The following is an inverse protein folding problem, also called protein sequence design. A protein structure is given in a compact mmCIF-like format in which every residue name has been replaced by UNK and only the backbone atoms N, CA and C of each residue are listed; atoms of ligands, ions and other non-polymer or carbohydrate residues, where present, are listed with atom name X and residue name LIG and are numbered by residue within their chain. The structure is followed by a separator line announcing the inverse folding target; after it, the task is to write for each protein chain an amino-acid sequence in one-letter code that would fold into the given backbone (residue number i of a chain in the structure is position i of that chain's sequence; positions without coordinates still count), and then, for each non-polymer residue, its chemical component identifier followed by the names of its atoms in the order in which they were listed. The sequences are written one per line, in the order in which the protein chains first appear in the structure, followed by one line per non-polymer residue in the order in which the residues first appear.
data_IF_884718941263
#
_entry.id   IF_884718941263
#
_cell.length_a   1.000
_cell.length_b   1.000
_cell.length_c   1.000
_cell.angle_alpha   90.00
_cell.angle_beta   90.00
_cell.angle_gamma   90.00
#
_symmetry.space_group_name_H-M   'P 1'
#
loop_
_entity.id
_entity.type
_entity.pdbx_description
1 polymer ?
#
# COMPACT_ATOMS: atom_id res chain seq x y z
N UNK A 1 -23.18 10.75 18.75
CA UNK A 1 -22.32 11.57 17.69
C UNK A 1 -20.81 11.36 17.95
N UNK A 2 -20.12 11.93 18.78
CA UNK A 2 -18.42 11.77 19.38
C UNK A 2 -18.11 10.93 19.21
N UNK A 3 -18.35 9.09 19.48
CA UNK A 3 -17.91 8.20 18.88
C UNK A 3 -18.13 7.79 17.39
N UNK A 4 -19.05 8.32 16.61
CA UNK A 4 -18.82 7.67 15.55
C UNK A 4 -18.07 8.74 14.69
N UNK A 5 -17.72 9.68 14.88
CA UNK A 5 -16.87 11.06 14.34
C UNK A 5 -15.36 10.48 14.68
N UNK A 6 -15.16 9.99 16.09
CA UNK A 6 -13.44 9.44 16.29
C UNK A 6 -13.45 8.04 15.37
N UNK A 7 -14.18 7.09 15.38
CA UNK A 7 -14.73 6.25 14.48
C UNK A 7 -14.10 6.36 12.77
N UNK A 8 -14.87 7.19 12.26
CA UNK A 8 -14.54 8.21 11.10
C UNK A 8 -13.16 8.73 10.94
N UNK A 9 -12.61 9.26 11.99
CA UNK A 9 -11.44 9.70 11.82
C UNK A 9 -10.70 8.48 11.81
N UNK A 10 -10.44 7.30 12.57
CA UNK A 10 -9.87 6.49 12.70
C UNK A 10 -9.73 5.35 11.38
N UNK A 11 -10.54 5.43 10.91
CA UNK A 11 -11.17 4.32 9.26
C UNK A 11 -10.03 5.41 8.11
N UNK A 12 -10.39 6.60 8.05
CA UNK A 12 -9.50 7.60 7.32
C UNK A 12 -8.59 7.33 7.29
N UNK A 13 -7.66 7.10 8.62
CA UNK A 13 -6.70 7.33 8.85
C UNK A 13 -5.55 5.96 8.39
N UNK A 14 -6.73 4.87 8.79
CA UNK A 14 -6.13 3.58 8.54
C UNK A 14 -5.66 3.36 6.61
N UNK A 15 -6.85 4.14 6.14
CA UNK A 15 -6.90 3.67 4.88
C UNK A 15 -5.83 4.62 4.36
N UNK A 16 -5.44 5.82 5.10
CA UNK A 16 -4.85 6.58 4.31
C UNK A 16 -3.43 6.13 4.72
N UNK A 17 -3.38 5.15 5.65
CA UNK A 17 -1.78 4.47 6.25
C UNK A 17 -1.69 3.66 5.01
N UNK A 18 -2.77 2.66 4.60
CA UNK A 18 -2.91 1.60 3.89
C UNK A 18 -1.65 2.11 2.32
N UNK A 19 -2.68 3.26 1.83
CA UNK A 19 -2.35 3.72 0.59
C UNK A 19 -0.75 4.45 0.74
N UNK A 20 -0.47 4.92 1.58
CA UNK A 20 1.20 5.22 1.80
C UNK A 20 2.07 4.18 1.93
N UNK A 21 1.63 3.42 2.22
CA UNK A 21 2.26 2.00 2.41
C UNK A 21 2.84 1.17 1.54
N UNK A 22 1.40 0.88 0.53
CA UNK A 22 0.93 -0.21 -0.73
C UNK A 22 1.48 0.70 -1.80
N UNK A 23 0.70 1.80 -2.04
CA UNK A 23 0.62 2.40 -3.42
C UNK A 23 2.20 3.70 -3.65
N UNK A 24 2.51 4.19 -2.45
CA UNK A 24 3.23 4.97 -2.43
C UNK A 24 3.32 6.65 -2.03
N UNK A 25 4.28 7.01 -2.40
CA UNK A 25 3.99 8.94 -2.04
C UNK A 25 4.92 10.00 -2.90
N UNK A 26 4.86 9.11 -4.24
CA UNK A 26 4.88 9.60 -5.34
C UNK A 26 4.12 10.72 -6.45
N UNK A 27 4.57 11.81 -6.51
CA UNK A 27 3.24 13.30 -6.74
C UNK A 27 2.48 12.39 -7.83
N UNK A 28 2.67 11.53 -9.11
CA UNK A 28 1.97 11.27 -9.93
C UNK A 28 0.48 10.31 -9.14
N UNK A 29 0.32 9.46 -7.92
CA UNK A 29 0.07 9.20 -7.39
C UNK A 29 -0.79 9.91 -5.88
N UNK A 30 -0.64 11.06 -5.61
CA UNK A 30 -1.10 11.71 -4.95
C UNK A 30 -2.44 11.58 -4.74
N UNK A 31 -3.13 11.78 -6.64
CA UNK A 31 -4.71 11.80 -6.85
C UNK A 31 -5.55 10.59 -6.29
N UNK A 32 -4.98 9.59 -5.43
CA UNK A 32 -5.42 8.70 -4.38
C UNK A 32 -5.92 9.12 -3.37
N UNK A 33 -5.00 10.22 -2.58
CA UNK A 33 -4.89 10.58 -1.31
C UNK A 33 -6.17 11.55 -1.41
N UNK A 34 -5.88 12.46 -2.57
CA UNK A 34 -6.76 13.38 -2.55
C UNK A 34 -8.87 13.09 -2.74
N UNK A 35 -8.89 11.94 -3.68
CA UNK A 35 -9.34 11.19 -3.83
C UNK A 35 -10.20 10.92 -2.50
N UNK A 36 -10.02 10.31 -1.70
CA UNK A 36 -10.03 9.72 -0.26
C UNK A 36 -10.88 11.00 0.47
N UNK A 37 -9.31 11.84 0.61
CA UNK A 37 -9.90 13.24 1.39
C UNK A 37 -11.33 13.68 0.70
N UNK A 38 -11.28 13.88 -0.58
CA UNK A 38 -12.35 14.82 -1.16
C UNK A 38 -13.55 13.83 -0.64
N UNK A 39 -13.75 12.18 -0.68
CA UNK A 39 -15.13 11.74 -0.38
C UNK A 39 -15.02 11.72 1.01
N UNK A 40 -14.32 11.74 2.01
CA UNK A 40 -14.35 12.10 3.50
C UNK A 40 -15.36 13.23 3.62
N UNK A 41 -14.88 14.41 2.82
CA UNK A 41 -15.55 15.60 2.89
C UNK A 41 -16.42 15.58 2.33
N UNK A 42 -16.86 15.10 1.50
CA UNK A 42 -18.13 15.02 1.39
C UNK A 42 -19.15 14.00 1.96
N UNK A 43 -18.97 13.07 2.36
CA UNK A 43 -20.26 12.35 3.02
C UNK A 43 -19.57 13.25 4.63
N UNK A 44 -19.28 14.52 5.43
CA UNK A 44 -19.32 15.14 6.48
C UNK A 44 -20.58 15.58 6.37
N UNK A 45 -20.87 15.57 5.66
CA UNK A 45 -22.19 16.69 5.89
C UNK A 45 -23.56 15.53 6.05
N UNK A 46 -23.49 14.15 5.49
CA UNK A 46 -24.67 13.17 5.98
C UNK A 46 -25.16 13.23 7.59
N UNK A 47 -25.82 13.53 7.77
CA UNK A 47 -26.97 13.20 9.03
C UNK A 47 -27.38 11.96 9.06
N UNK A 48 -27.70 11.03 8.51
CA UNK A 48 -28.42 9.79 8.51
C UNK A 48 -27.54 8.83 8.80
N UNK A 49 -27.47 8.39 9.94
CA UNK A 49 -26.32 7.09 10.56
C UNK A 49 -26.52 5.98 9.84
N UNK A 50 -27.50 5.72 9.11
CA UNK A 50 -27.26 4.02 8.22
C UNK A 50 -26.32 4.53 6.76
N UNK A 51 -26.57 5.49 6.66
CA UNK A 51 -25.70 5.89 5.43
C UNK A 51 -23.91 6.18 5.36
N UNK A 52 -23.99 6.94 6.95
CA UNK A 52 -22.60 6.84 7.29
C UNK A 52 -22.04 5.74 7.73
N UNK A 53 -22.65 5.04 8.37
CA UNK A 53 -22.48 3.36 8.68
C UNK A 53 -22.17 3.12 7.75
N UNK A 54 -22.53 2.82 6.36
CA UNK A 54 -22.12 2.16 4.88
C UNK A 54 -21.00 2.54 4.11
N UNK A 55 -21.16 3.60 4.42
CA UNK A 55 -19.57 4.62 3.91
C UNK A 55 -18.45 4.29 4.85
N UNK A 56 -18.99 4.31 6.28
CA UNK A 56 -17.46 3.83 7.36
C UNK A 56 -17.30 2.28 7.08
N UNK A 57 -17.85 1.51 7.06
CA UNK A 57 -18.03 -0.18 6.73
C UNK A 57 -17.28 0.05 4.92
N UNK A 58 -17.81 0.95 4.38
CA UNK A 58 -16.89 0.85 2.85
C UNK A 58 -15.77 0.75 2.69
N UNK A 59 -15.28 2.64 3.52
CA UNK A 59 -13.95 2.29 3.51
C UNK A 59 -13.38 1.13 4.01
N UNK A 60 -13.85 1.10 5.43
CA UNK A 60 -12.66 -0.17 6.32
C UNK A 60 -12.86 -1.78 5.19
N UNK A 61 -13.36 -2.40 4.27
CA UNK A 61 -13.76 -3.42 3.28
C UNK A 61 -12.18 -2.98 1.79
N UNK A 62 -12.59 -1.60 1.83
CA UNK A 62 -11.52 -1.23 0.86
C UNK A 62 -10.07 -1.30 1.53
N UNK A 63 -9.96 -0.66 2.83
CA UNK A 63 -8.83 -0.80 3.61
C UNK A 63 -8.38 -1.93 3.83
N UNK A 64 -8.96 -3.66 4.03
CA UNK A 64 -9.03 -4.42 4.36
C UNK A 64 -8.12 -5.14 2.82
N UNK A 65 -9.62 -5.30 2.12
CA UNK A 65 -9.04 -5.61 0.36
C UNK A 65 -7.13 -5.31 -0.07
N UNK A 66 -7.06 -4.13 0.20
CA UNK A 66 -5.90 -3.71 -0.29
C UNK A 66 -4.62 -4.67 0.35
N UNK A 67 -5.16 -4.75 1.76
CA UNK A 67 -3.98 -5.14 2.95
C UNK A 67 -3.85 -6.10 2.22
N UNK A 68 -4.92 -6.64 2.52
CA UNK A 68 -5.13 -8.52 2.16
C UNK A 68 -3.94 -8.79 0.79
N UNK A 69 -4.63 -7.95 -0.18
CA UNK A 69 -3.48 -8.14 -1.78
C UNK A 69 -2.52 -8.18 -1.57
N UNK A 70 -1.81 -6.91 -0.72
CA UNK A 70 -0.07 -6.70 -0.44
C UNK A 70 0.38 -7.78 0.32
N UNK A 71 -0.39 -8.34 0.71
CA UNK A 71 -0.24 -9.64 2.14
C UNK A 71 0.24 -10.97 1.50
N UNK A 72 -0.57 -11.01 0.08
CA UNK A 72 -0.97 -12.17 -0.54
C UNK A 72 0.04 -11.75 -1.77
N UNK A 73 0.47 -10.79 -1.98
CA UNK A 73 1.51 -10.65 -3.11
C UNK A 73 3.19 -10.78 -2.30
N UNK A 74 3.08 -10.18 -1.35
CA UNK A 74 4.75 -10.54 -0.23
C UNK A 74 4.73 -11.93 -0.23
N UNK A 75 3.85 -12.84 -0.13
CA UNK A 75 3.79 -14.38 0.18
C UNK A 75 4.10 -15.09 -0.87
N UNK A 76 3.52 -14.89 -2.27
CA UNK A 76 4.20 -15.11 -3.14
C UNK A 76 6.12 -14.47 -3.34
N UNK A 77 5.78 -13.78 -3.42
CA UNK A 77 7.72 -13.18 -3.03
C UNK A 77 8.32 -14.05 -2.59
N UNK A 78 8.32 -14.61 -0.99
CA UNK A 78 8.46 -15.20 -0.21
C UNK A 78 9.08 -16.35 -0.68
N UNK A 79 7.71 -17.14 -1.34
CA UNK A 79 7.96 -18.24 -1.86
C UNK A 79 8.77 -17.89 -3.35
N UNK A 80 9.39 -17.20 -3.63
CA UNK A 80 10.34 -16.72 -4.87
C UNK A 80 9.06 -17.32 -6.14
N UNK A 81 7.46 -17.26 -5.94
CA UNK A 81 7.08 -17.39 -7.02
C UNK A 81 6.86 -15.97 -7.15
N UNK A 82 7.01 -15.52 -8.97
CA UNK A 82 6.82 -15.04 -10.22
C UNK A 82 8.10 -13.74 -9.70
N UNK A 83 9.40 -14.31 -9.08
CA UNK A 83 10.27 -13.63 -8.63
C UNK A 83 11.14 -14.27 -10.03
N UNK A 84 11.76 -13.14 -10.56
CA UNK A 84 12.91 -13.44 -11.76
C UNK A 84 14.03 -13.49 -10.80
N UNK A 85 14.08 -15.49 -11.28
CA UNK A 85 15.49 -15.91 -10.70
C UNK A 85 16.47 -15.57 -11.14
N UNK A 86 16.43 -14.63 -12.50
CA UNK A 86 17.63 -14.49 -13.06
C UNK A 86 18.20 -12.88 -12.59
N UNK A 87 17.44 -12.16 -12.33
CA UNK A 87 17.77 -10.88 -11.53
C UNK A 87 17.70 -10.87 -10.14
N UNK A 88 17.53 -12.07 -9.35
CA UNK A 88 17.53 -12.14 -7.85
C UNK A 88 19.39 -12.71 -7.47
N UNK A 89 19.05 -13.82 -8.83
CA UNK A 89 20.64 -14.38 -8.70
C UNK A 89 21.93 -12.83 -8.91
N UNK A 90 21.43 -12.71 -10.07
CA UNK A 90 22.40 -10.78 -10.01
C UNK A 90 22.44 -10.40 -8.87
N UNK A 91 21.38 -9.92 -8.54
CA UNK A 91 21.17 -8.89 -7.18
C UNK A 91 22.45 -10.18 -5.74
N UNK A 92 21.93 -11.26 -5.69
CA UNK A 92 22.93 -11.93 -4.53
C UNK A 92 24.11 -11.73 -5.22
N UNK A 93 25.03 -11.97 -6.33
CA UNK A 93 26.08 -12.09 -7.25
C UNK A 93 26.65 -11.04 -6.96
N UNK A 94 26.24 -9.59 -7.42
CA UNK A 94 26.20 -7.95 -6.76
C UNK A 94 26.66 -7.93 -5.23
N UNK A 95 25.47 -8.68 -3.99
CA UNK A 95 26.07 -8.22 -2.98
C UNK A 95 26.80 -9.45 -2.38
N UNK A 96 27.65 -10.13 -3.02
CA UNK A 96 28.92 -10.96 -2.63
C UNK A 96 30.06 -10.04 -3.20
N UNK A 97 29.97 -10.07 -4.67
CA UNK A 97 31.26 -9.65 -5.39
C UNK A 97 31.24 -8.13 -4.25
N UNK A 98 30.60 -7.26 -4.00
CA UNK A 98 30.90 -5.70 -3.19
C UNK A 98 31.34 -6.13 -1.51
N UNK A 99 30.92 -7.08 -1.22
CA UNK A 99 30.99 -7.71 0.48
C UNK A 99 32.63 -7.96 0.23
N UNK A 100 33.18 -8.10 -1.16
CA UNK A 100 34.50 -9.26 -1.07
C UNK A 100 35.63 -7.91 -1.78
N UNK A 101 34.79 -6.31 -1.65
CA UNK A 101 35.59 -5.36 -2.44
C UNK A 101 35.34 -5.74 -4.16
N UNK A 102 35.08 -6.48 -4.65
CA UNK A 102 34.90 -6.70 -6.41
C UNK A 102 33.83 -6.04 -6.91
N UNK A 103 33.65 -6.00 -8.02
CA UNK A 103 32.74 -5.71 -8.90
C UNK A 103 32.09 -6.62 -10.29
N UNK A 104 30.56 -6.75 -10.45
CA UNK A 104 30.57 -7.62 -11.06
C UNK A 104 30.68 -7.27 -12.57
N UNK A 105 31.25 -8.07 -13.32
CA UNK A 105 31.66 -8.23 -14.68
C UNK A 105 30.74 -7.78 -15.59
N UNK A 106 30.85 -6.69 -16.93
CA UNK A 106 30.26 -6.00 -17.64
C UNK A 106 28.93 -6.94 -18.02
N UNK A 107 29.52 -8.71 -18.58
CA UNK A 107 28.19 -9.54 -19.12
C UNK A 107 27.15 -9.28 -18.18
N UNK A 108 26.76 -8.89 -16.96
CA UNK A 108 26.15 -8.40 -15.76
C UNK A 108 25.53 -6.81 -15.85
N UNK A 109 26.11 -6.04 -16.50
CA UNK A 109 25.32 -4.94 -16.47
C UNK A 109 24.72 -4.28 -17.31
N UNK A 110 23.97 -5.03 -17.74
CA UNK A 110 23.09 -5.12 -19.18
C UNK A 110 21.57 -4.71 -18.40
#
# INVERSE_FOLDING_TARGET
MNSEVMQAAKVYRCLLKAIQKHIGKEDYKRHFREHITQEFRKNGKLSDPSSVQQRMRLAHNYTFLLNSVHHHKDLLFSYNIAVDRSKEMERTLGKSAASVGLQLPEVYQA
#
